data_IF_100027561305
#
_entry.id   IF_100027561305
#
_cell.length_a   1.000
_cell.length_b   1.000
_cell.length_c   1.000
_cell.angle_alpha   90.00
_cell.angle_beta   90.00
_cell.angle_gamma   90.00
#
_symmetry.space_group_name_H-M   'P 1'
#
loop_
_entity.id
_entity.type
_entity.pdbx_description
1 polymer ?
#
# COMPACT_ATOMS: atom_id res chain seq x y z
N UNK A 1 8.67 14.75 -39.83
CA UNK A 1 9.03 13.12 -39.13
C UNK A 1 9.35 13.38 -37.78
N UNK A 2 8.58 13.00 -37.37
CA UNK A 2 7.92 13.65 -35.63
C UNK A 2 9.01 12.45 -34.72
N UNK A 3 10.43 12.99 -34.43
CA UNK A 3 10.89 12.07 -33.99
C UNK A 3 11.70 12.43 -32.72
N UNK A 4 11.93 14.10 -32.84
CA UNK A 4 12.95 14.32 -32.08
C UNK A 4 12.37 15.44 -30.85
N UNK A 5 11.09 15.29 -30.59
CA UNK A 5 11.07 16.36 -29.17
C UNK A 5 10.53 15.24 -28.15
N UNK A 6 10.26 14.30 -28.07
CA UNK A 6 10.68 13.25 -27.41
C UNK A 6 11.78 13.03 -26.68
N UNK A 7 12.84 12.85 -27.44
CA UNK A 7 14.47 12.22 -26.78
C UNK A 7 14.75 13.08 -26.37
N UNK A 8 14.75 14.46 -27.03
CA UNK A 8 15.50 15.41 -26.43
C UNK A 8 14.61 16.50 -25.31
N UNK A 9 13.49 16.50 -25.03
CA UNK A 9 12.61 16.60 -23.34
C UNK A 9 13.38 15.47 -22.46
N UNK A 10 13.64 14.39 -23.18
CA UNK A 10 14.21 13.20 -21.92
C UNK A 10 15.41 12.96 -21.82
N UNK A 11 16.03 13.49 -22.47
CA UNK A 11 17.58 14.11 -22.50
C UNK A 11 17.92 15.14 -21.52
N UNK A 12 17.11 16.07 -21.59
CA UNK A 12 16.86 17.13 -20.74
C UNK A 12 16.48 16.94 -19.41
N UNK A 13 15.29 16.59 -19.37
CA UNK A 13 15.04 16.23 -17.66
C UNK A 13 16.05 14.88 -16.96
N UNK A 14 16.87 14.56 -17.45
CA UNK A 14 17.65 13.74 -16.99
C UNK A 14 19.14 14.56 -16.94
N UNK A 15 19.39 15.70 -17.80
CA UNK A 15 20.54 16.18 -17.25
C UNK A 15 20.05 17.40 -16.14
N UNK A 16 18.75 17.75 -16.00
CA UNK A 16 18.58 18.70 -14.58
C UNK A 16 18.21 17.99 -13.91
N UNK A 17 17.86 16.59 -13.81
CA UNK A 17 18.22 16.07 -12.44
C UNK A 17 19.88 15.44 -12.27
N UNK A 18 20.70 15.67 -12.97
CA UNK A 18 21.94 15.15 -12.92
C UNK A 18 22.55 16.90 -12.36
N UNK A 19 21.41 18.02 -12.31
CA UNK A 19 22.31 19.10 -12.14
C UNK A 19 22.49 19.27 -10.81
N UNK A 20 23.51 19.90 -9.91
CA UNK A 20 23.21 20.34 -8.53
C UNK A 20 22.69 21.91 -8.83
N UNK A 21 21.66 22.45 -9.44
CA UNK A 21 20.90 23.46 -9.64
C UNK A 21 19.56 23.60 -8.58
N UNK A 22 19.41 24.18 -7.24
CA UNK A 22 18.65 24.01 -6.73
C UNK A 22 17.60 25.35 -7.68
N UNK A 23 17.46 26.05 -8.48
CA UNK A 23 16.73 26.63 -8.94
C UNK A 23 15.91 26.25 -9.67
N UNK A 24 15.93 24.59 -9.94
CA UNK A 24 15.18 23.78 -11.08
C UNK A 24 14.09 23.70 -11.02
N UNK A 25 13.81 23.29 -9.55
CA UNK A 25 12.54 22.80 -8.62
C UNK A 25 11.65 23.15 -9.24
N UNK A 26 11.13 24.20 -9.43
CA UNK A 26 9.85 25.13 -9.79
C UNK A 26 9.66 24.66 -11.14
N UNK A 27 11.07 24.23 -11.90
CA UNK A 27 10.74 24.51 -13.42
C UNK A 27 10.37 22.92 -13.66
N UNK A 28 10.66 22.03 -12.48
CA UNK A 28 11.10 20.65 -12.75
C UNK A 28 9.28 20.32 -12.53
N UNK A 29 8.42 20.87 -11.39
CA UNK A 29 7.50 20.70 -10.77
C UNK A 29 6.30 21.12 -11.97
N UNK A 30 6.70 22.98 -12.18
CA UNK A 30 5.80 23.26 -13.44
C UNK A 30 5.55 22.17 -14.31
N UNK A 31 6.83 21.87 -15.09
CA UNK A 31 6.90 21.01 -16.15
C UNK A 31 5.89 19.67 -15.97
N UNK A 32 6.01 19.06 -14.83
CA UNK A 32 5.83 17.77 -14.85
C UNK A 32 4.37 17.44 -14.13
N UNK A 33 3.21 18.72 -14.10
CA UNK A 33 2.32 19.05 -13.82
C UNK A 33 1.07 18.97 -15.20
N UNK A 34 1.87 19.63 -16.09
CA UNK A 34 1.04 19.62 -17.78
C UNK A 34 2.01 18.24 -18.51
N UNK A 35 2.80 17.58 -17.95
CA UNK A 35 3.26 16.50 -19.31
C UNK A 35 2.38 15.46 -19.09
N UNK A 36 2.29 14.87 -20.51
CA UNK A 36 1.49 13.86 -20.48
C UNK A 36 2.19 12.33 -20.97
N UNK A 37 3.16 12.63 -21.59
CA UNK A 37 4.51 11.60 -21.94
C UNK A 37 5.09 10.53 -20.52
N UNK A 38 4.55 9.27 -19.94
CA UNK A 38 4.67 8.60 -19.11
C UNK A 38 5.82 8.32 -18.83
N UNK A 39 7.07 8.38 -19.94
CA UNK A 39 8.40 8.07 -19.67
C UNK A 39 8.82 9.83 -19.55
N UNK A 40 8.49 10.56 -19.99
CA UNK A 40 9.42 11.98 -19.77
C UNK A 40 8.73 12.44 -17.96
N UNK A 41 7.22 11.87 -17.63
CA UNK A 41 7.14 11.80 -16.50
C UNK A 41 8.09 11.45 -15.04
N UNK A 42 8.40 10.05 -15.66
CA UNK A 42 8.94 9.04 -14.91
C UNK A 42 10.14 9.58 -14.91
N UNK A 43 10.72 10.59 -15.56
CA UNK A 43 12.62 11.06 -15.80
C UNK A 43 12.39 12.36 -14.66
N UNK A 44 11.05 12.86 -15.29
CA UNK A 44 11.17 14.46 -14.09
C UNK A 44 10.86 14.18 -12.85
N UNK A 45 10.42 12.81 -12.67
CA UNK A 45 9.82 12.08 -10.97
C UNK A 45 11.16 12.01 -10.33
N UNK A 46 11.87 11.43 -11.06
CA UNK A 46 13.10 10.98 -10.96
C UNK A 46 14.16 12.25 -10.76
N UNK A 47 14.34 13.22 -11.63
CA UNK A 47 14.71 14.31 -10.90
C UNK A 47 14.52 15.32 -9.97
N UNK A 48 13.07 15.13 -9.93
CA UNK A 48 12.44 15.71 -8.80
C UNK A 48 13.11 15.21 -7.35
N UNK A 49 13.00 13.53 -7.36
CA UNK A 49 13.98 12.71 -6.21
C UNK A 49 15.41 13.58 -5.79
N UNK A 50 16.12 13.91 -6.57
CA UNK A 50 17.60 14.47 -6.72
C UNK A 50 17.62 15.81 -6.09
N UNK A 51 16.48 16.73 -6.19
CA UNK A 51 16.28 17.85 -5.27
C UNK A 51 15.29 17.92 -4.61
N UNK A 52 15.12 16.34 -4.00
CA UNK A 52 13.72 16.31 -2.67
C UNK A 52 13.71 17.75 -2.18
N UNK A 53 14.64 18.13 -1.46
CA UNK A 53 14.50 19.76 0.03
C UNK A 53 13.75 20.73 -1.26
N UNK A 54 14.76 21.19 -2.11
CA UNK A 54 14.33 22.37 -3.10
C UNK A 54 12.53 22.23 -3.20
N UNK A 55 13.03 20.83 -3.69
CA UNK A 55 10.87 21.07 -4.16
C UNK A 55 9.96 20.59 -3.47
N UNK A 56 10.19 20.25 -1.89
CA UNK A 56 8.90 20.02 -1.20
C UNK A 56 8.18 21.06 -1.32
N UNK A 57 8.34 22.09 -0.79
CA UNK A 57 7.34 23.15 -0.87
C UNK A 57 6.26 23.46 -1.58
N UNK A 58 6.80 23.22 -3.25
CA UNK A 58 6.26 23.16 -4.50
C UNK A 58 5.24 21.77 -4.66
N UNK A 59 5.55 20.80 -3.79
CA UNK A 59 5.11 19.16 -4.14
C UNK A 59 3.78 19.28 -2.52
N UNK A 60 4.13 19.93 -1.76
CA UNK A 60 3.33 19.66 -0.53
C UNK A 60 2.47 20.69 -0.80
N UNK A 61 2.37 21.98 -1.32
CA UNK A 61 1.50 22.88 -1.78
C UNK A 61 -0.15 22.32 -2.96
N UNK A 62 1.10 21.20 -3.97
CA UNK A 62 0.06 20.51 -4.61
C UNK A 62 -0.72 19.39 -4.20
N UNK A 63 -0.34 18.94 -2.91
CA UNK A 63 -1.01 17.73 -2.10
C UNK A 63 -2.52 18.38 -2.07
N UNK A 64 -2.42 19.84 -1.74
CA UNK A 64 -3.97 20.94 -1.52
C UNK A 64 -4.96 20.74 -2.54
N UNK A 65 -4.55 20.81 -4.16
CA UNK A 65 -4.92 21.49 -4.94
C UNK A 65 -6.13 20.91 -5.23
N UNK A 66 -7.02 21.65 -5.97
CA UNK A 66 -8.65 21.52 -6.40
C UNK A 66 -8.36 20.00 -7.58
N UNK A 67 -7.29 20.02 -8.08
CA UNK A 67 -7.24 19.51 -9.30
C UNK A 67 -6.29 18.28 -8.75
N UNK A 68 -7.34 16.76 -8.77
CA UNK A 68 -6.99 15.52 -8.15
C UNK A 68 -5.45 14.87 -9.21
N UNK A 69 -5.34 15.70 -9.71
CA UNK A 69 -4.06 15.35 -11.10
C UNK A 69 -3.17 15.64 -10.48
N UNK A 70 -2.88 16.95 -9.87
CA UNK A 70 -2.09 17.49 -9.17
C UNK A 70 -1.64 16.92 -7.90
N UNK A 71 -2.91 16.43 -6.95
CA UNK A 71 -2.55 15.78 -5.99
C UNK A 71 -2.18 14.50 -5.79
N UNK A 72 -2.56 13.42 -6.72
CA UNK A 72 -1.74 12.27 -7.24
C UNK A 72 -0.52 12.26 -7.77
N UNK A 73 -0.16 13.05 -8.48
CA UNK A 73 1.07 13.61 -9.01
C UNK A 73 2.02 14.05 -7.81
N UNK A 74 1.94 14.80 -6.81
CA UNK A 74 2.77 14.90 -5.84
C UNK A 74 2.62 14.11 -5.00
N UNK A 75 1.89 12.92 -4.52
CA UNK A 75 1.76 12.04 -3.58
C UNK A 75 2.62 11.11 -4.00
N UNK A 76 2.71 10.99 -5.30
CA UNK A 76 3.55 10.04 -6.14
C UNK A 76 4.90 10.46 -6.13
N UNK A 77 5.53 11.85 -5.86
CA UNK A 77 7.00 11.98 -6.49
C UNK A 77 7.30 11.50 -4.76
N UNK A 78 6.57 12.32 -3.96
CA UNK A 78 6.93 11.90 -2.79
C UNK A 78 6.64 11.06 -2.02
N UNK A 79 6.08 9.38 -2.76
CA UNK A 79 6.41 8.36 -1.78
C UNK A 79 7.28 7.82 -2.61
N UNK A 80 8.00 8.71 -3.60
CA UNK A 80 9.68 7.78 -3.69
C UNK A 80 10.63 9.07 -2.85
N UNK A 81 10.49 9.78 -2.57
CA UNK A 81 11.17 10.57 -1.48
C UNK A 81 10.96 10.21 -0.10
N UNK A 82 9.74 9.76 0.55
CA UNK A 82 10.33 8.75 1.72
C UNK A 82 10.56 9.65 2.73
N UNK A 83 10.36 11.15 2.68
CA UNK A 83 10.67 11.96 4.55
C UNK A 83 9.62 11.57 5.03
N UNK A 84 9.73 11.28 6.29
CA UNK A 84 8.84 11.24 7.48
C UNK A 84 8.28 12.75 7.93
N UNK A 85 8.86 13.67 7.65
CA UNK A 85 8.53 15.18 7.54
C UNK A 85 6.83 15.07 6.91
N UNK A 86 6.57 14.64 5.81
CA UNK A 86 5.64 14.58 4.94
C UNK A 86 4.38 14.11 5.03
N UNK A 87 4.55 13.46 6.24
CA UNK A 87 3.28 12.52 6.83
C UNK A 87 1.87 13.33 7.16
N UNK A 88 2.24 14.66 7.96
CA UNK A 88 1.22 14.99 7.91
C UNK A 88 0.27 15.83 7.06
N UNK A 89 0.79 16.14 5.92
CA UNK A 89 0.27 16.79 5.14
C UNK A 89 -0.05 15.55 3.97
N UNK A 90 0.77 14.39 3.62
CA UNK A 90 0.07 12.78 2.77
C UNK A 90 -1.06 12.35 3.75
N UNK A 91 -1.03 12.68 4.91
CA UNK A 91 -1.88 11.75 5.97
C UNK A 91 -3.42 12.11 5.22
N UNK A 92 -4.21 12.96 4.97
CA UNK A 92 -5.07 13.32 4.84
C UNK A 92 -6.17 12.83 3.22
N UNK A 93 -4.92 12.48 2.49
CA UNK A 93 -5.08 12.12 0.56
C UNK A 93 -5.13 10.75 1.00
N UNK A 94 -5.02 10.02 2.17
CA UNK A 94 -5.33 8.64 2.11
C UNK A 94 -7.19 7.88 2.40
N UNK A 95 -7.96 9.31 2.82
CA UNK A 95 -9.10 9.05 2.77
C UNK A 95 -9.38 10.06 1.42
N UNK A 96 -8.75 10.52 0.19
CA UNK A 96 -9.03 11.38 -0.77
C UNK A 96 -10.51 10.94 -1.45
N UNK A 97 -10.89 11.47 -1.90
CA UNK A 97 -12.14 11.14 -2.59
C UNK A 97 -12.12 10.82 -4.23
N UNK A 98 -10.99 10.66 -5.07
CA UNK A 98 -10.68 10.33 -6.11
C UNK A 98 -9.38 9.04 -5.89
N UNK A 99 -10.30 7.69 -6.16
CA UNK A 99 -9.36 6.40 -5.59
C UNK A 99 -7.63 6.37 -6.40
N UNK A 100 -7.36 6.91 -7.28
CA UNK A 100 -6.28 7.30 -7.49
C UNK A 100 -4.79 7.98 -6.51
N UNK A 101 -5.70 9.22 -6.50
CA UNK A 101 -5.18 9.94 -5.69
C UNK A 101 -5.08 9.12 -4.01
N UNK A 102 -5.84 8.31 -3.53
CA UNK A 102 -5.64 7.19 -2.33
C UNK A 102 -4.95 7.11 -2.44
N UNK A 103 -5.04 5.75 -3.70
CA UNK A 103 -3.63 4.73 -3.53
C UNK A 103 -2.18 5.28 -3.74
N UNK A 104 -2.04 6.65 -4.16
CA UNK A 104 -0.73 6.72 -4.36
C UNK A 104 -0.20 7.27 -2.94
N UNK A 105 -1.78 7.90 -2.13
CA UNK A 105 -1.55 8.22 -0.93
C UNK A 105 -1.18 6.68 0.00
N UNK A 106 -1.88 6.00 -0.02
CA UNK A 106 -1.18 4.56 0.66
C UNK A 106 0.28 4.26 0.88
N UNK A 107 0.56 4.50 -0.41
CA UNK A 107 2.52 4.34 -0.42
C UNK A 107 3.48 4.82 -0.15
N UNK A 108 2.81 6.30 -0.12
CA UNK A 108 3.48 7.58 0.37
C UNK A 108 3.32 7.51 1.71
N UNK A 109 2.34 8.04 2.66
CA UNK A 109 2.46 7.34 3.77
C UNK A 109 3.22 6.22 4.42
N UNK A 110 3.30 4.90 4.09
CA UNK A 110 3.74 3.81 4.35
C UNK A 110 5.55 4.33 4.36
N UNK A 111 5.51 5.07 3.26
CA UNK A 111 7.15 4.75 3.15
C UNK A 111 7.71 6.37 3.75
N UNK A 112 6.77 6.77 4.66
CA UNK A 112 7.22 8.08 5.67
C UNK A 112 8.12 7.40 6.79
N UNK A 113 7.35 6.08 6.73
CA UNK A 113 7.95 5.44 8.46
C UNK A 113 7.85 5.90 9.89
N UNK A 114 6.73 6.58 9.55
CA UNK A 114 5.72 7.03 10.89
C UNK A 114 5.08 6.02 11.40
N UNK A 115 5.34 5.57 12.57
CA UNK A 115 4.23 4.73 13.13
C UNK A 115 2.22 5.09 12.77
N UNK A 116 2.41 6.25 13.00
CA UNK A 116 1.32 6.17 12.79
C UNK A 116 0.13 5.81 11.38
N UNK A 117 1.24 5.74 10.17
CA UNK A 117 0.85 5.03 9.24
C UNK A 117 0.26 3.80 9.21
N UNK A 118 0.24 2.93 10.23
CA UNK A 118 -0.98 1.52 10.38
C UNK A 118 -2.12 2.40 10.44
N UNK A 119 -1.89 3.10 11.59
CA UNK A 119 -3.79 3.48 11.92
C UNK A 119 -4.35 4.46 10.81
N UNK A 120 -3.63 5.12 10.25
CA UNK A 120 -4.16 5.81 9.09
C UNK A 120 -4.68 5.21 7.76
N UNK A 121 -3.80 4.41 7.36
CA UNK A 121 -4.31 3.32 6.08
C UNK A 121 -5.43 2.23 6.79
N UNK A 122 -5.32 1.97 8.02
CA UNK A 122 -6.34 0.99 8.77
C UNK A 122 -7.63 1.24 8.52
N UNK A 123 -7.59 2.73 9.22
CA UNK A 123 -9.08 3.62 8.74
C UNK A 123 -9.81 3.26 7.12
N UNK A 124 -9.00 2.89 6.32
CA UNK A 124 -9.84 2.18 4.74
C UNK A 124 -9.29 1.09 4.57
N UNK A 125 -9.77 0.08 5.49
CA UNK A 125 -9.84 -1.10 5.72
C UNK A 125 -11.41 -1.29 4.93
N UNK A 126 -11.57 -2.23 3.72
CA UNK A 126 -13.17 -2.39 3.32
C UNK A 126 -13.50 -1.23 1.89
N UNK A 127 -12.33 -0.07 2.16
CA UNK A 127 -12.55 1.12 0.83
C UNK A 127 -12.73 0.35 -0.72
N UNK A 128 -13.26 0.90 -0.95
CA UNK A 128 -13.55 1.01 -2.83
C UNK A 128 -13.00 -0.56 -3.23
N UNK A 129 -12.79 -0.93 -4.72
CA UNK A 129 -13.02 -1.53 -5.33
C UNK A 129 -11.15 -3.01 -5.47
N UNK A 130 -11.50 -4.03 -5.78
CA UNK A 130 -10.11 -4.73 -5.99
C UNK A 130 -9.02 -3.49 -6.22
N UNK A 131 -8.65 -2.63 -7.38
CA UNK A 131 -7.49 -2.30 -6.65
C UNK A 131 -6.78 -1.50 -5.80
N UNK A 132 -8.26 -0.30 -5.56
CA UNK A 132 -7.86 0.33 -4.55
C UNK A 132 -7.30 -1.00 -2.95
N UNK A 133 -7.80 -2.16 -2.56
CA UNK A 133 -8.04 -2.94 -1.69
C UNK A 133 -6.45 -3.94 -2.05
N UNK A 134 -5.77 -3.84 -2.92
CA UNK A 134 -4.74 -4.31 -3.33
C UNK A 134 -3.82 -3.58 -2.85
N UNK A 135 -4.36 -1.99 -3.04
CA UNK A 135 -2.97 -0.89 -3.06
C UNK A 135 -2.67 -0.83 -1.51
N UNK A 136 -3.71 -0.64 -0.54
CA UNK A 136 -3.69 -1.03 0.58
C UNK A 136 -2.44 -1.73 1.37
N UNK A 137 -3.45 -2.98 0.75
CA UNK A 137 -2.74 -4.32 1.47
C UNK A 137 -1.54 -4.10 0.64
N UNK A 138 -1.07 -3.75 0.10
CA UNK A 138 0.40 -3.52 -0.38
C UNK A 138 1.37 -2.99 0.62
N UNK A 139 0.55 -1.74 0.99
CA UNK A 139 0.92 -0.51 1.75
C UNK A 139 1.07 -0.96 2.99
N UNK A 140 -0.07 -1.50 3.47
CA UNK A 140 -0.06 -2.75 4.99
C UNK A 140 1.23 -3.49 4.94
N UNK A 141 1.45 -4.50 3.92
CA UNK A 141 2.59 -5.60 3.69
C UNK A 141 3.89 -4.59 4.00
N UNK A 142 4.36 -3.53 2.93
CA UNK A 142 5.42 -2.68 3.48
C UNK A 142 5.73 -1.99 5.11
N UNK A 143 4.40 -1.83 5.60
CA UNK A 143 4.33 -1.52 7.31
C UNK A 143 5.14 -2.66 7.75
N UNK A 144 5.23 -4.11 7.62
CA UNK A 144 5.36 -4.95 8.24
C UNK A 144 4.90 -5.50 9.52
N UNK A 145 5.20 -5.82 10.64
CA UNK A 145 5.24 -5.91 11.91
C UNK A 145 4.40 -4.96 12.68
N UNK A 146 4.51 -3.51 12.05
CA UNK A 146 3.93 -2.23 12.49
C UNK A 146 2.73 -2.42 11.99
N UNK A 147 2.40 -3.07 11.49
CA UNK A 147 0.74 -3.05 11.04
C UNK A 147 -0.14 -3.75 11.50
N UNK A 148 0.62 -5.20 11.98
CA UNK A 148 0.07 -6.29 12.50
C UNK A 148 -1.32 -5.74 14.04
N UNK A 149 -0.85 -5.20 14.92
CA UNK A 149 -1.82 -4.75 15.89
C UNK A 149 -3.40 -3.80 15.18
N UNK A 150 -2.78 -3.11 14.59
CA UNK A 150 -4.18 -2.33 13.94
C UNK A 150 -5.28 -3.33 13.24
N UNK A 151 -4.38 -4.05 12.34
CA UNK A 151 -4.99 -5.15 11.77
C UNK A 151 -5.77 -6.12 12.26
N UNK A 152 -5.21 -6.65 13.34
CA UNK A 152 -5.77 -7.94 14.41
C UNK A 152 -6.87 -7.15 15.05
N UNK A 153 -6.84 -5.72 15.36
CA UNK A 153 -8.45 -4.80 15.61
C UNK A 153 -9.38 -5.29 14.82
N UNK A 154 -8.85 -4.91 14.03
CA UNK A 154 -9.61 -4.57 12.81
C UNK A 154 -10.58 -6.00 12.04
N UNK A 155 -9.94 -7.16 12.55
CA UNK A 155 -10.63 -8.61 12.60
C UNK A 155 -12.22 -8.58 13.29
N UNK A 156 -11.88 -7.97 14.41
CA UNK A 156 -13.20 -7.81 14.80
C UNK A 156 -14.29 -6.14 14.84
N UNK A 157 -14.01 -5.88 13.66
CA UNK A 157 -14.75 -4.78 12.89
C UNK A 157 -16.51 -5.25 12.70
N UNK A 158 -17.11 -4.26 12.84
CA UNK A 158 -18.46 -4.18 12.61
C UNK A 158 -18.71 -5.01 11.16
N UNK A 159 -17.86 -4.19 9.99
CA UNK A 159 -18.03 -3.93 8.94
C UNK A 159 -17.86 -5.55 8.21
N UNK A 160 -18.37 -6.31 7.79
CA UNK A 160 -17.47 -7.92 7.04
C UNK A 160 -16.62 -7.28 5.93
N UNK A 161 -16.72 -6.40 5.48
CA UNK A 161 -15.66 -5.51 4.27
C UNK A 161 -14.61 -5.65 5.14
N UNK A 162 -14.32 -4.64 5.99
CA UNK A 162 -13.00 -4.29 6.75
C UNK A 162 -12.76 -5.48 7.59
N UNK A 163 -13.13 -6.64 7.75
CA UNK A 163 -12.44 -7.80 8.73
C UNK A 163 -12.22 -8.42 8.04
N UNK A 164 -12.68 -8.95 6.60
CA UNK A 164 -12.31 -9.68 5.54
C UNK A 164 -10.83 -9.28 4.80
N UNK A 165 -10.60 -8.04 4.20
CA UNK A 165 -9.85 -6.98 4.10
C UNK A 165 -8.67 -6.95 5.21
N UNK A 166 -8.55 -6.79 6.20
CA UNK A 166 -7.88 -7.11 7.73
C UNK A 166 -7.01 -8.81 7.29
N UNK A 167 -7.84 -9.40 7.42
CA UNK A 167 -7.14 -10.81 7.36
C UNK A 167 -6.45 -11.08 5.85
N UNK A 168 -6.82 -10.75 4.72
CA UNK A 168 -6.05 -10.76 3.50
C UNK A 168 -4.85 -9.64 3.81
N UNK A 169 -4.66 -8.28 4.23
CA UNK A 169 -3.80 -7.75 4.71
C UNK A 169 -2.60 -8.37 5.41
N UNK A 170 -3.33 -9.07 6.83
CA UNK A 170 -2.25 -9.80 7.72
C UNK A 170 -1.34 -11.19 7.00
N UNK A 171 -2.15 -11.69 6.17
CA UNK A 171 -1.60 -13.28 5.21
C UNK A 171 -0.33 -12.53 4.14
N UNK A 172 -0.71 -10.98 3.79
CA UNK A 172 0.25 -10.72 2.81
C UNK A 172 1.39 -10.37 3.45
N UNK A 173 1.42 -9.90 5.05
CA UNK A 173 2.78 -9.52 5.86
C UNK A 173 3.09 -10.88 5.64
N UNK A 174 2.32 -12.03 6.41
CA UNK A 174 2.80 -12.93 5.92
C UNK A 174 4.31 -13.30 7.44
N UNK A 175 5.27 -14.25 7.55
CA UNK A 175 6.01 -14.66 8.30
C UNK A 175 7.61 -14.32 8.28
N UNK A 176 7.89 -13.60 9.75
CA UNK A 176 7.46 -13.94 11.18
C UNK A 176 6.54 -12.70 11.22
N UNK A 177 6.46 -11.43 10.62
CA UNK A 177 5.95 -10.27 10.95
C UNK A 177 4.60 -10.76 11.99
N UNK A 178 3.52 -11.19 10.89
CA UNK A 178 2.38 -11.65 10.96
C UNK A 178 1.60 -13.06 12.25
N UNK A 179 3.45 -13.34 12.78
CA UNK A 179 3.10 -14.98 13.51
C UNK A 179 2.01 -14.38 14.73
N UNK A 180 1.88 -13.12 15.34
CA UNK A 180 1.41 -12.60 16.56
C UNK A 180 -0.24 -12.75 16.29
N UNK A 181 -0.50 -12.92 15.02
CA UNK A 181 -1.87 -12.39 14.20
C UNK A 181 -2.64 -14.25 14.34
N UNK A 182 -2.22 -15.05 14.23
CA UNK A 182 -2.56 -16.26 14.31
C UNK A 182 -3.66 -17.00 14.94
N UNK A 183 -3.81 -16.68 15.99
CA UNK A 183 -4.76 -16.62 17.06
C UNK A 183 -6.04 -15.81 16.53
N UNK A 184 -5.90 -14.62 16.52
CA UNK A 184 -6.83 -13.65 16.05
C UNK A 184 -7.54 -13.99 14.47
N UNK A 185 -6.54 -14.71 13.38
CA UNK A 185 -7.26 -15.27 12.09
C UNK A 185 -8.05 -15.80 12.37
N UNK A 186 -7.49 -17.87 13.52
CA UNK A 186 -8.16 -18.61 13.79
C UNK A 186 -9.63 -17.94 14.45
N UNK A 187 -9.36 -17.27 15.15
CA UNK A 187 -10.74 -16.94 15.55
C UNK A 187 -11.76 -16.08 14.36
N UNK A 188 -10.94 -15.49 13.68
CA UNK A 188 -11.98 -15.06 12.36
C UNK A 188 -12.22 -15.91 11.07
N UNK A 189 -11.56 -17.35 11.62
CA UNK A 189 -12.05 -18.30 10.51
C UNK A 189 -13.11 -18.96 10.92
N UNK A 190 -14.13 -18.40 11.93
CA UNK A 190 -15.23 -19.28 12.45
C UNK A 190 -16.16 -17.66 12.25
N UNK A 191 -16.06 -16.71 11.66
CA UNK A 191 -17.03 -15.40 11.42
C UNK A 191 -18.01 -15.92 10.60
N UNK A 192 -19.03 -15.14 11.15
CA UNK A 192 -20.33 -15.31 10.82
C UNK A 192 -20.53 -15.15 9.08
N UNK A 193 -19.57 -14.27 8.73
CA UNK A 193 -19.56 -13.98 7.15
C UNK A 193 -19.03 -14.86 6.41
N UNK A 194 -19.04 -15.05 5.52
CA UNK A 194 -18.19 -16.37 4.43
C UNK A 194 -16.93 -15.95 4.09
N UNK A 195 -16.91 -14.43 3.40
CA UNK A 195 -15.50 -14.12 2.90
C UNK A 195 -14.80 -13.87 4.08
N UNK A 196 -14.96 -13.12 5.02
CA UNK A 196 -14.42 -13.38 6.04
C UNK A 196 -13.50 -14.24 7.00
N UNK A 197 -14.62 -15.63 6.87
CA UNK A 197 -13.96 -17.19 7.14
C UNK A 197 -12.77 -17.41 6.08
N UNK A 198 -13.12 -17.17 4.59
CA UNK A 198 -12.10 -17.65 3.40
C UNK A 198 -10.92 -16.65 3.51
N UNK A 199 -10.91 -15.14 3.79
CA UNK A 199 -9.96 -14.55 3.77
C UNK A 199 -9.10 -15.13 5.22
N UNK A 200 -9.36 -15.73 6.26
CA UNK A 200 -8.99 -15.93 7.55
C UNK A 200 -8.09 -17.32 7.20
N UNK A 201 -8.92 -18.02 6.88
CA UNK A 201 -8.18 -19.41 6.52
C UNK A 201 -7.27 -19.24 5.37
N UNK A 202 -7.58 -18.31 5.00
CA UNK A 202 -6.72 -18.12 3.50
C UNK A 202 -5.18 -17.64 3.83
N UNK A 203 -5.20 -16.45 4.99
CA UNK A 203 -3.86 -16.10 5.77
C UNK A 203 -3.30 -16.80 6.17
N UNK A 204 -4.04 -17.50 7.23
CA UNK A 204 -3.25 -18.91 7.98
C UNK A 204 -2.75 -19.76 6.97
N UNK A 205 -3.26 -19.89 6.04
CA UNK A 205 -2.37 -20.59 4.83
C UNK A 205 -1.21 -19.95 4.38
N UNK A 206 -1.15 -18.60 4.19
CA UNK A 206 0.39 -18.11 3.93
C UNK A 206 1.17 -17.87 4.85
N UNK A 207 0.91 -18.37 6.23
CA UNK A 207 1.82 -18.32 7.72
C UNK A 207 2.17 -20.18 8.06
N UNK A 208 2.70 -21.05 6.92
CA UNK A 208 2.92 -21.80 6.48
C UNK A 208 3.20 -22.89 8.04
N UNK A 209 4.26 -22.06 9.06
CA UNK A 209 5.02 -22.97 10.18
C UNK A 209 4.19 -21.79 11.02
N UNK A 210 4.11 -20.70 11.39
CA UNK A 210 3.41 -20.40 12.61
C UNK A 210 1.53 -21.35 12.64
N UNK A 211 1.20 -21.34 11.68
CA UNK A 211 -0.20 -21.30 11.76
C UNK A 211 -0.43 -22.95 11.36
N UNK A 212 0.68 -24.00 11.47
CA UNK A 212 0.48 -24.89 11.44
C UNK A 212 0.01 -25.44 12.36
N UNK A 213 -0.66 -25.67 13.55
CA UNK A 213 -1.10 -25.99 14.06
C UNK A 213 -2.64 -25.72 14.42
N UNK A 214 -3.43 -24.13 13.74
CA UNK A 214 -4.41 -23.85 13.65
C UNK A 214 -4.73 -24.27 12.02
N UNK A 215 -4.01 -24.74 11.38
CA UNK A 215 -4.35 -25.48 9.86
C UNK A 215 -4.73 -26.59 10.36
N UNK A 216 -4.41 -27.65 11.28
CA UNK A 216 -4.56 -28.83 11.54
C UNK A 216 -5.96 -28.44 12.21
N UNK A 217 -6.44 -27.57 13.44
CA UNK A 217 -7.76 -27.72 14.21
C UNK A 217 -8.71 -27.43 13.26
N UNK A 218 -8.52 -26.55 12.12
CA UNK A 218 -9.40 -26.19 11.07
C UNK A 218 -9.93 -26.92 9.94
N UNK A 219 -9.18 -27.76 9.94
CA UNK A 219 -8.85 -28.96 8.78
C UNK A 219 -10.16 -30.53 9.28
N UNK A 220 -10.05 -30.02 10.77
CA UNK A 220 -10.87 -30.79 11.53
C UNK A 220 -12.30 -30.36 11.80
N UNK A 221 -12.44 -29.28 11.62
CA UNK A 221 -13.67 -28.38 11.88
C UNK A 221 -14.78 -28.36 11.00
N UNK A 222 -16.89 -27.74 11.34
CA UNK A 222 -17.63 -28.33 11.26
C UNK A 222 -17.64 -27.66 9.90
N UNK A 223 -17.14 -26.49 9.72
CA UNK A 223 -17.43 -25.49 8.06
C UNK A 223 -16.76 -26.34 7.28
N UNK A 224 -17.30 -26.74 6.14
CA UNK A 224 -16.97 -27.91 5.32
C UNK A 224 -15.82 -26.84 3.89
N UNK A 225 -16.06 -25.64 3.79
CA UNK A 225 -15.09 -24.85 3.12
C UNK A 225 -13.88 -24.41 3.58
N UNK A 226 -14.31 -23.93 5.16
CA UNK A 226 -12.81 -23.55 5.75
C UNK A 226 -11.62 -24.94 5.94
N UNK A 227 -12.46 -26.41 6.35
CA UNK A 227 -11.90 -27.24 6.49
C UNK A 227 -11.10 -28.57 4.95
N UNK A 228 -11.91 -28.00 4.07
CA UNK A 228 -11.63 -27.82 2.62
C UNK A 228 -9.81 -27.19 2.50
N UNK A 229 -10.41 -25.90 2.24
CA UNK A 229 -8.77 -25.07 2.72
C UNK A 229 -7.68 -25.02 3.16
N UNK A 230 -7.76 -25.44 4.42
CA UNK A 230 -7.11 -25.93 5.62
C UNK A 230 -6.21 -26.83 5.10
N UNK A 231 -7.20 -28.02 4.62
CA UNK A 231 -6.18 -29.43 4.13
C UNK A 231 -5.07 -29.26 2.94
N UNK A 232 -6.18 -28.09 2.06
CA UNK A 232 -5.32 -27.73 0.76
C UNK A 232 -3.79 -27.25 0.87
N UNK A 233 -3.78 -26.00 2.11
CA UNK A 233 -2.74 -25.50 2.56
C UNK A 233 -1.67 -26.43 3.35
N UNK A 234 -1.95 -27.64 4.07
CA UNK A 234 -1.30 -28.46 4.84
C UNK A 234 -0.68 -29.43 4.09
N UNK A 235 -1.36 -30.01 2.59
CA UNK A 235 -1.25 -30.78 1.60
C UNK A 235 0.03 -29.94 0.56
N UNK A 236 0.48 -28.52 0.66
CA UNK A 236 1.05 -27.61 0.18
C UNK A 236 2.18 -27.42 0.82
N UNK A 237 2.72 -27.32 2.08
CA UNK A 237 3.23 -27.42 3.21
C UNK A 237 4.08 -28.61 3.10
N UNK A 238 3.72 -29.82 3.08
CA UNK A 238 4.44 -30.84 3.56
C UNK A 238 4.91 -31.38 2.35
N UNK A 239 4.59 -30.76 0.98
CA UNK A 239 4.86 -31.36 -0.41
C UNK A 239 6.55 -31.04 -0.50
N UNK A 240 6.75 -29.28 0.31
CA UNK A 240 7.89 -28.69 0.32
C UNK A 240 8.86 -28.75 0.98
N UNK A 241 8.55 -29.51 2.25
CA UNK A 241 9.43 -29.96 3.21
C UNK A 241 10.22 -31.45 3.07
#
# INVERSE_FOLDING_TARGET
MSHDDGSARRQAALALGAAADPAISPALVGRLRVERDSCIREDLTWALVQHADEAADDLLAMLTSSDPSDRRTAAHVLSKIGDPAHFEDLRPLVADEHPDVAIKAYRAVANTGRPEAADALAARLGDGEALQRDALTTAMHRLGAAAVPVLVVALSDGDAEVRAHAAEALGHIGEPDADAAVEALEGAAADVDAEVRLAAVSALGQLPEAAAGALERLAAAGDPVVAQVARAFRARGAAKA
#
